data_IF_108609396096
#
_entry.id   IF_108609396096
#
_cell.length_a   1.000
_cell.length_b   1.000
_cell.length_c   1.000
_cell.angle_alpha   90.00
_cell.angle_beta   90.00
_cell.angle_gamma   90.00
#
_symmetry.space_group_name_H-M   'P 1'
#
loop_
_entity.id
_entity.type
_entity.pdbx_description
1 polymer ?
#
# COMPACT_ATOMS: atom_id res chain seq x y z
N UNK A 1 -0.77 -3.94 13.27
CA UNK A 1 0.37 -3.21 12.72
C UNK A 1 -0.19 -3.04 11.16
N UNK A 2 0.57 -2.00 10.38
CA UNK A 2 0.09 -1.63 8.86
C UNK A 2 1.82 -1.79 8.61
N UNK A 3 1.56 -2.34 7.30
CA UNK A 3 2.80 -2.05 6.80
C UNK A 3 2.91 -1.43 5.38
N UNK A 4 3.93 -0.93 4.51
CA UNK A 4 4.10 -0.23 3.14
C UNK A 4 5.47 -1.19 3.05
N UNK A 5 4.94 -2.29 2.32
CA UNK A 5 5.80 -3.71 1.31
C UNK A 5 6.84 -2.77 0.09
N UNK A 6 7.82 -2.67 0.08
CA UNK A 6 8.35 -2.39 -1.54
C UNK A 6 9.39 -3.12 -1.80
N UNK A 7 9.89 -3.29 -2.95
CA UNK A 7 11.06 -4.11 -3.01
C UNK A 7 11.26 -3.54 -4.96
N UNK A 8 12.37 -3.90 -5.31
CA UNK A 8 12.57 -3.76 -7.10
C UNK A 8 12.20 -4.95 -7.30
N UNK A 9 12.17 -5.07 -9.06
CA UNK A 9 11.72 -6.34 -9.70
C UNK A 9 12.91 -7.05 -9.68
N UNK A 10 13.98 -5.98 -9.94
CA UNK A 10 15.08 -7.24 -10.28
C UNK A 10 15.96 -7.09 -8.83
N UNK A 11 15.25 -6.84 -7.98
CA UNK A 11 16.16 -7.42 -6.95
C UNK A 11 16.24 -8.49 -6.04
N UNK A 12 17.12 -9.39 -5.41
CA UNK A 12 17.35 -10.64 -5.06
C UNK A 12 16.32 -10.89 -4.42
N UNK A 13 15.87 -10.37 -3.39
CA UNK A 13 14.41 -10.47 -2.37
C UNK A 13 13.36 -10.43 -2.99
N UNK A 14 12.91 -9.59 -4.54
CA UNK A 14 11.74 -9.97 -5.06
C UNK A 14 10.98 -11.14 -4.72
N UNK A 15 11.98 -12.16 -4.58
CA UNK A 15 10.56 -13.40 -4.67
C UNK A 15 9.99 -13.57 -3.30
N UNK A 16 11.25 -13.57 -2.30
CA UNK A 16 11.41 -13.57 -0.59
C UNK A 16 9.86 -12.50 -0.15
N UNK A 17 9.64 -11.25 -0.82
CA UNK A 17 8.64 -9.79 -0.52
C UNK A 17 7.27 -10.70 -0.92
N UNK A 18 7.35 -11.49 -2.23
CA UNK A 18 6.27 -11.90 -2.65
C UNK A 18 5.43 -12.83 -1.41
N UNK A 19 6.42 -13.47 -1.70
CA UNK A 19 5.91 -14.80 -0.35
C UNK A 19 5.52 -13.75 0.79
N UNK A 20 6.21 -13.42 1.67
CA UNK A 20 6.37 -12.31 3.09
C UNK A 20 4.36 -11.65 2.69
N UNK A 21 4.51 -10.96 1.45
CA UNK A 21 3.21 -10.64 1.28
C UNK A 21 1.93 -11.28 1.30
N UNK A 22 1.81 -12.34 0.63
CA UNK A 22 0.98 -13.16 0.58
C UNK A 22 0.76 -13.99 1.73
N UNK A 23 1.52 -14.82 2.23
CA UNK A 23 1.78 -15.50 3.78
C UNK A 23 1.11 -14.02 4.66
N UNK A 24 1.40 -12.72 4.87
CA UNK A 24 1.43 -11.84 5.37
C UNK A 24 -0.12 -11.98 5.10
N UNK A 25 -0.56 -11.47 4.55
CA UNK A 25 -2.39 -11.34 3.92
C UNK A 25 -2.72 -12.69 4.27
N UNK A 26 -2.48 -14.13 4.13
CA UNK A 26 -2.98 -15.09 5.01
C UNK A 26 -3.50 -14.76 6.09
N UNK A 27 -2.34 -14.32 7.48
CA UNK A 27 -2.42 -14.39 8.46
C UNK A 27 -3.14 -13.17 9.18
N UNK A 28 -3.72 -12.53 7.71
CA UNK A 28 -4.61 -11.02 8.12
C UNK A 28 -3.70 -9.84 8.61
N UNK A 29 -2.80 -9.77 7.86
CA UNK A 29 -1.56 -8.63 7.94
C UNK A 29 -2.16 -7.71 7.02
N UNK A 30 -2.45 -6.22 7.24
CA UNK A 30 -2.45 -5.68 6.70
C UNK A 30 -1.56 -4.67 5.67
N UNK A 31 -1.12 -4.90 4.05
CA UNK A 31 0.03 -4.62 3.90
C UNK A 31 -0.20 -4.25 2.51
N UNK A 32 0.66 -3.22 2.06
CA UNK A 32 0.38 -1.97 1.01
C UNK A 32 1.85 -2.97 0.32
N UNK A 33 1.46 -3.54 -0.67
CA UNK A 33 3.11 -3.85 -1.98
C UNK A 33 2.88 -3.80 -3.52
N UNK A 34 4.14 -2.83 -3.36
CA UNK A 34 4.57 -1.97 -4.24
C UNK A 34 5.81 -2.79 -5.00
N UNK A 35 5.92 -2.84 -6.32
CA UNK A 35 7.49 -3.21 -6.93
C UNK A 35 7.75 -2.01 -7.90
N UNK A 36 8.93 -1.85 -7.70
CA UNK A 36 9.62 -1.08 -8.55
C UNK A 36 10.02 -1.61 -10.19
N UNK A 37 9.57 -1.05 -11.30
CA UNK A 37 9.81 -1.84 -12.37
C UNK A 37 11.04 -1.56 -13.15
N UNK A 38 11.76 -2.58 -13.73
CA UNK A 38 12.85 -2.37 -13.90
C UNK A 38 14.04 -1.89 -12.79
N UNK A 39 14.11 -1.87 -11.34
CA UNK A 39 14.61 -1.57 -9.99
C UNK A 39 15.10 -2.77 -9.51
N UNK A 40 16.58 -2.74 -9.05
CA UNK A 40 17.57 -3.14 -8.40
C UNK A 40 17.30 -2.67 -6.86
N UNK A 41 18.80 -2.44 -6.44
CA UNK A 41 19.06 -2.30 -5.11
C UNK A 41 18.20 -0.54 -5.06
N UNK A 42 17.34 -0.25 -5.74
CA UNK A 42 17.70 1.37 -5.64
C UNK A 42 16.14 1.91 -5.52
N UNK A 43 16.27 2.84 -4.96
CA UNK A 43 14.53 3.81 -4.97
C UNK A 43 14.01 4.06 -6.45
N UNK A 44 12.69 4.99 -6.33
CA UNK A 44 12.41 5.69 -7.10
C UNK A 44 11.84 7.05 -6.29
N UNK A 45 11.64 8.08 -7.19
CA UNK A 45 10.99 9.12 -6.36
C UNK A 45 9.38 8.51 -6.12
N UNK A 46 9.01 8.03 -7.53
CA UNK A 46 7.43 7.38 -6.87
C UNK A 46 7.16 6.35 -5.80
N UNK A 47 8.10 5.92 -4.87
CA UNK A 47 8.32 5.26 -4.08
C UNK A 47 8.56 5.31 -3.02
N UNK A 48 9.69 6.77 -2.81
CA UNK A 48 9.66 7.96 -1.69
C UNK A 48 8.87 8.64 -0.87
N UNK A 49 7.52 8.94 -2.53
CA UNK A 49 6.39 9.53 -2.28
C UNK A 49 5.54 8.76 -1.86
N UNK A 50 5.46 7.47 -2.31
CA UNK A 50 4.37 6.36 -1.38
C UNK A 50 4.39 6.29 -0.11
N UNK A 51 6.21 5.86 0.46
CA UNK A 51 6.70 6.15 1.25
C UNK A 51 6.06 7.04 2.37
N UNK A 52 5.98 8.43 2.13
CA UNK A 52 5.99 9.66 2.48
C UNK A 52 4.48 9.61 3.14
N UNK A 53 3.33 9.40 1.55
CA UNK A 53 2.13 9.70 1.85
C UNK A 53 1.23 8.25 2.39
N UNK A 54 1.72 7.28 2.70
CA UNK A 54 1.33 5.92 3.91
C UNK A 54 1.67 6.48 4.86
N UNK A 55 2.97 6.87 5.32
CA UNK A 55 3.52 7.83 6.67
C UNK A 55 2.46 8.53 7.20
N UNK A 56 2.06 9.16 6.54
CA UNK A 56 1.10 10.43 6.76
C UNK A 56 -0.16 9.94 6.98
N UNK A 57 -0.64 8.91 6.42
CA UNK A 57 -2.21 7.93 6.49
C UNK A 57 -1.68 7.43 7.84
N UNK A 58 -0.54 6.93 8.57
CA UNK A 58 -0.43 5.82 9.77
C UNK A 58 -0.83 7.18 10.51
N UNK A 59 0.38 8.41 10.91
CA UNK A 59 -0.02 9.57 11.47
C UNK A 59 -0.94 9.94 12.25
N UNK A 60 -2.13 9.96 10.89
CA UNK A 60 -3.35 10.20 11.13
C UNK A 60 -3.94 9.28 12.17
N UNK A 61 -3.77 8.04 12.46
CA UNK A 61 -4.48 7.18 13.56
C UNK A 61 -3.81 7.33 14.54
N UNK A 62 -2.03 8.01 14.98
CA UNK A 62 -1.52 7.85 16.51
C UNK A 62 -2.65 8.90 16.92
N UNK A 63 -2.40 8.87 18.19
CA UNK A 63 -3.43 9.67 19.23
C UNK A 63 -2.29 11.29 19.34
N UNK A 64 -2.90 12.23 19.11
CA UNK A 64 -2.12 13.23 19.41
C UNK A 64 -1.84 13.46 21.13
N UNK A 65 -0.49 13.00 21.40
CA UNK A 65 -0.28 13.23 22.67
C UNK A 65 0.22 14.65 23.76
N UNK A 66 -0.06 15.88 22.05
CA UNK A 66 -0.24 17.48 22.96
C UNK A 66 -1.59 17.77 23.77
N UNK A 67 -2.56 16.52 23.30
CA UNK A 67 -3.76 16.93 23.60
C UNK A 67 -4.04 16.40 25.07
N UNK A 68 -4.38 17.00 25.85
CA UNK A 68 -4.43 16.70 27.81
C UNK A 68 -5.90 15.31 27.74
N UNK A 69 -6.37 14.93 26.52
CA UNK A 69 -7.10 13.84 26.80
C UNK A 69 -6.79 13.36 24.71
N UNK A 70 -6.12 12.56 24.76
CA UNK A 70 -6.01 12.03 23.56
C UNK A 70 -7.07 11.00 22.31
N UNK A 71 -7.61 12.06 21.92
CA UNK A 71 -8.55 11.47 20.97
C UNK A 71 -8.37 9.98 20.44
N UNK A 72 -9.34 9.48 20.79
CA UNK A 72 -9.48 7.83 20.13
C UNK A 72 -9.50 7.99 18.94
N UNK A 73 -8.53 7.86 17.54
CA UNK A 73 -8.96 8.07 16.11
C UNK A 73 -8.89 7.06 15.73
N UNK A 74 -9.37 6.49 14.92
CA UNK A 74 -10.54 5.84 14.34
C UNK A 74 -9.28 3.79 13.89
N UNK A 75 -10.26 3.11 13.53
CA UNK A 75 -9.17 1.71 13.11
C UNK A 75 -7.94 2.04 11.79
N UNK A 76 -6.89 2.36 12.16
CA UNK A 76 -5.79 2.16 11.17
C UNK A 76 -5.74 1.56 10.10
N UNK A 77 -6.37 -0.21 10.12
CA UNK A 77 -6.64 -1.26 9.19
C UNK A 77 -8.14 -0.80 8.77
N UNK A 78 -8.88 -0.22 8.99
CA UNK A 78 -10.39 0.00 8.46
C UNK A 78 -10.42 0.04 6.62
N UNK A 79 -9.37 0.77 6.14
CA UNK A 79 -8.94 0.97 4.73
C UNK A 79 -8.51 0.38 4.04
N UNK A 80 -7.47 -0.44 4.96
CA UNK A 80 -6.85 -1.35 4.06
C UNK A 80 -7.73 -2.92 4.31
N UNK A 81 -8.88 -3.08 4.84
CA UNK A 81 -9.95 -3.57 4.75
C UNK A 81 -10.93 -3.95 4.10
N UNK A 82 -11.38 -2.74 3.75
CA UNK A 82 -12.30 -2.49 3.20
C UNK A 82 -11.77 -0.89 1.67
N UNK A 83 -10.46 -1.15 1.50
CA UNK A 83 -10.17 0.01 0.70
C UNK A 83 -11.14 0.86 -0.79
N UNK A 84 -10.65 1.88 -0.51
CA UNK A 84 -11.36 2.40 -1.63
C UNK A 84 -11.20 2.26 -3.18
N UNK A 85 -10.06 2.21 -2.86
CA UNK A 85 -8.63 1.76 -4.52
C UNK A 85 -8.02 0.86 -4.18
N UNK A 86 -7.85 -0.39 -5.43
CA UNK A 86 -7.03 -1.46 -5.41
C UNK A 86 -5.77 -1.02 -6.28
N UNK A 87 -4.82 -1.27 -5.92
CA UNK A 87 -3.76 -0.89 -7.05
C UNK A 87 -2.97 -2.55 -8.12
N UNK A 88 -2.74 -2.39 -9.21
CA UNK A 88 -2.05 -3.63 -9.31
C UNK A 88 -0.75 -3.05 -9.50
N UNK A 89 -0.41 -4.19 -8.83
CA UNK A 89 1.43 -3.96 -8.77
C UNK A 89 1.99 -4.15 -9.83
N UNK A 90 1.76 -5.59 -10.41
CA UNK A 90 2.32 -5.79 -11.79
C UNK A 90 2.30 -4.63 -12.85
N UNK A 91 1.19 -4.33 -13.45
CA UNK A 91 1.00 -3.20 -14.49
C UNK A 91 1.01 -1.95 -13.47
N UNK A 92 1.27 -1.32 -12.45
CA UNK A 92 1.73 -0.25 -12.05
C UNK A 92 0.18 0.66 -12.20
N UNK A 93 -1.03 0.23 -12.05
CA UNK A 93 -2.31 0.49 -12.12
C UNK A 93 -3.01 0.69 -11.17
N UNK A 94 -4.02 1.91 -11.27
CA UNK A 94 -4.89 1.79 -9.69
C UNK A 94 -6.19 2.24 -10.23
N UNK A 95 -7.11 1.46 -9.70
CA UNK A 95 -8.24 1.36 -9.86
C UNK A 95 -9.73 1.68 -8.51
N UNK A 96 -10.84 2.36 -8.68
CA UNK A 96 -11.68 2.14 -7.63
C UNK A 96 -12.24 0.58 -7.73
N UNK A 97 -12.16 0.43 -6.12
CA UNK A 97 -12.47 -0.91 -5.75
C UNK A 97 -13.51 -1.78 -6.17
N UNK A 98 -14.81 -0.59 -6.95
CA UNK A 98 -15.81 -1.40 -7.61
C UNK A 98 -15.19 -2.34 -8.86
N UNK A 99 -13.79 -1.51 -9.50
CA UNK A 99 -13.73 -2.29 -10.43
C UNK A 99 -12.55 -3.11 -10.57
N UNK A 100 -12.26 -3.55 -9.26
CA UNK A 100 -10.89 -4.64 -8.71
C UNK A 100 -11.12 -5.70 -9.04
N UNK A 101 -11.94 -6.38 -9.85
CA UNK A 101 -12.60 -7.57 -11.05
C UNK A 101 -11.39 -7.34 -12.35
N UNK A 102 -11.19 -6.09 -12.86
CA UNK A 102 -10.48 -5.73 -13.85
C UNK A 102 -8.85 -6.61 -13.67
N UNK A 103 -8.16 -6.24 -12.13
CA UNK A 103 -7.18 -6.67 -12.16
C UNK A 103 -7.35 -8.52 -11.64
N UNK A 104 -6.10 -8.86 -11.85
CA UNK A 104 -5.91 -10.77 -11.57
C UNK A 104 -5.88 -10.48 -9.60
N UNK A 105 -6.44 -11.20 -9.03
CA UNK A 105 -6.51 -11.36 -7.37
C UNK A 105 -5.07 -11.29 -7.01
N UNK A 106 -4.09 -12.34 -7.36
CA UNK A 106 -2.71 -12.05 -6.96
C UNK A 106 -1.99 -11.20 -7.08
N UNK A 107 -2.19 -9.91 -8.24
CA UNK A 107 -1.92 -8.43 -8.21
C UNK A 107 -2.71 -7.41 -7.72
N UNK A 108 -3.47 -7.50 -7.08
CA UNK A 108 -4.31 -6.57 -6.00
C UNK A 108 -3.50 -6.38 -4.86
N UNK A 109 -3.39 -5.11 -4.63
CA UNK A 109 -3.19 -4.40 -2.94
C UNK A 109 -4.38 -3.41 -3.19
N UNK A 110 -4.44 -3.28 -1.61
CA UNK A 110 -5.05 -2.46 -1.27
C UNK A 110 -4.15 -1.02 -0.83
N UNK A 111 -5.11 0.21 -1.48
CA UNK A 111 -5.21 1.62 -1.24
C UNK A 111 -5.70 2.27 -0.49
N UNK A 112 -5.41 2.69 0.56
CA UNK A 112 -6.69 3.22 1.74
C UNK A 112 -6.63 4.81 1.78
N UNK A 113 -5.92 5.26 0.65
CA UNK A 113 -6.65 6.42 0.47
C UNK A 113 -6.21 7.08 -1.29
N UNK A 114 -7.17 8.11 -1.91
CA UNK A 114 -7.25 8.85 -2.99
C UNK A 114 -5.76 9.17 -3.87
N UNK A 115 -5.05 9.59 -2.55
CA UNK A 115 -3.98 10.26 -2.41
C UNK A 115 -2.53 8.90 -2.94
N UNK A 116 -2.98 8.17 -2.01
CA UNK A 116 -1.99 7.01 -2.41
C UNK A 116 -2.16 6.33 -3.64
N UNK A 117 -3.31 6.05 -4.14
CA UNK A 117 -3.69 5.85 -5.51
C UNK A 117 -3.19 6.59 -6.69
N UNK A 118 -3.45 8.17 -6.67
CA UNK A 118 -2.83 8.92 -7.65
C UNK A 118 -1.27 8.85 -7.39
N UNK A 119 -0.09 8.53 -6.89
CA UNK A 119 1.39 8.47 -6.33
C UNK A 119 1.08 6.76 -7.09
N UNK A 120 0.97 6.03 -6.59
CA UNK A 120 0.42 4.57 -7.03
C UNK A 120 1.01 4.33 -8.85
N UNK A 121 0.74 5.50 -9.58
CA UNK A 121 1.34 4.86 -11.02
C UNK A 121 -0.57 5.45 -11.81
N UNK A 122 -0.97 4.90 -12.67
CA UNK A 122 -1.89 5.37 -13.73
C UNK A 122 -3.16 4.79 -12.91
N UNK A 123 -3.93 5.59 -12.56
CA UNK A 123 -5.31 5.69 -11.88
C UNK A 123 -6.29 5.58 -12.79
N UNK A 124 -6.86 4.80 -12.85
CA UNK A 124 -8.20 4.53 -14.14
C UNK A 124 -9.81 4.72 -13.36
N UNK A 125 -10.14 5.52 -14.05
CA UNK A 125 -11.46 5.84 -13.30
C UNK A 125 -12.57 5.06 -13.73
#
# INVERSE_FOLDING_TARGET
>A
MIWLLTTGEREYGYRASQRFYYEGLENGYSIVYKVGEALGHSSSPQIDRLGFAFFDYALRYLPDYRDNQPSRRGDIHELLRRPPYIGDWLNQEAVPASKAHMIQGRYQTALPTLEIAKIWGTLIQ
#
